data_IF_851309969662
#
_entry.id   IF_851309969662
#
_cell.length_a   1.000
_cell.length_b   1.000
_cell.length_c   1.000
_cell.angle_alpha   90.00
_cell.angle_beta   90.00
_cell.angle_gamma   90.00
#
_symmetry.space_group_name_H-M   'P 1'
#
loop_
_entity.id
_entity.type
_entity.pdbx_description
1 polymer ?
#
# COMPACT_ATOMS: atom_id res chain seq x y z
N UNK A 1 12.12 -25.44 4.56
CA UNK A 1 11.17 -24.20 4.22
C UNK A 1 10.24 -24.93 3.57
N UNK A 2 10.26 -24.79 2.13
CA UNK A 2 9.68 -24.99 1.57
C UNK A 2 9.06 -27.07 1.67
N UNK A 3 10.17 -27.87 1.75
CA UNK A 3 9.90 -29.28 2.34
C UNK A 3 9.50 -29.83 3.39
N UNK A 4 10.10 -29.19 4.39
CA UNK A 4 9.69 -29.13 5.83
C UNK A 4 8.55 -28.65 6.39
N UNK A 5 8.41 -27.37 6.32
CA UNK A 5 7.44 -26.16 6.94
C UNK A 5 6.39 -26.47 5.84
N UNK A 6 6.22 -27.08 4.58
CA UNK A 6 5.54 -26.82 3.55
C UNK A 6 4.54 -25.07 3.32
N UNK A 7 5.50 -23.75 3.73
CA UNK A 7 5.42 -22.70 3.63
C UNK A 7 4.86 -22.65 1.65
N UNK A 8 4.11 -21.30 1.37
CA UNK A 8 3.59 -21.08 0.73
C UNK A 8 4.47 -19.78 -0.64
N UNK A 9 5.82 -19.52 0.25
CA UNK A 9 5.72 -18.65 -0.41
C UNK A 9 7.24 -18.08 0.91
N UNK A 10 8.47 -16.92 0.10
CA UNK A 10 9.24 -15.99 0.80
C UNK A 10 8.95 -14.64 0.47
N UNK A 11 9.12 -13.85 1.30
CA UNK A 11 9.83 -12.11 1.09
C UNK A 11 11.27 -12.36 2.02
N UNK A 12 12.01 -11.64 0.59
CA UNK A 12 13.34 -11.98 0.96
C UNK A 12 13.43 -10.63 1.52
N UNK A 13 14.58 -10.29 2.80
CA UNK A 13 14.38 -9.12 3.16
C UNK A 13 15.80 -8.12 2.46
N UNK A 14 15.85 -7.37 2.62
CA UNK A 14 16.98 -6.16 1.62
C UNK A 14 17.33 -6.49 0.75
N UNK A 15 16.65 -6.99 -0.32
CA UNK A 15 17.64 -7.89 -1.45
C UNK A 15 18.87 -6.65 -2.28
N UNK A 16 18.58 -5.25 -2.05
CA UNK A 16 19.68 -4.53 -2.83
C UNK A 16 21.07 -4.45 -1.26
N UNK A 17 20.70 -5.35 -0.16
CA UNK A 17 22.20 -5.22 0.47
C UNK A 17 22.93 -6.68 0.05
N UNK A 18 22.02 -7.29 -0.46
CA UNK A 18 22.69 -8.82 -1.42
C UNK A 18 23.66 -8.64 -2.40
N UNK A 19 25.05 -8.02 -1.98
CA UNK A 19 25.76 -7.87 -3.22
C UNK A 19 26.72 -9.69 -3.64
N UNK A 20 26.37 -9.47 -5.08
CA UNK A 20 26.72 -10.37 -5.45
C UNK A 20 27.21 -10.37 -7.18
N UNK A 21 28.24 -10.15 -7.62
CA UNK A 21 29.23 -9.98 -8.98
C UNK A 21 29.16 -10.62 -9.99
N UNK A 22 28.75 -12.10 -9.39
CA UNK A 22 28.40 -13.52 -10.43
C UNK A 22 27.77 -13.48 -11.64
N UNK A 23 28.12 -14.04 -12.83
CA UNK A 23 27.01 -14.02 -13.90
C UNK A 23 25.81 -14.30 -13.45
N UNK A 24 25.59 -15.50 -12.80
CA UNK A 24 24.11 -16.23 -11.99
C UNK A 24 24.06 -15.07 -10.92
N UNK A 25 23.04 -14.62 -10.54
CA UNK A 25 22.83 -13.68 -9.72
C UNK A 25 22.30 -14.39 -8.71
N UNK A 26 22.48 -14.61 -7.44
CA UNK A 26 22.44 -15.52 -6.01
C UNK A 26 21.04 -15.64 -6.16
N UNK A 27 19.76 -14.21 -6.49
CA UNK A 27 18.29 -13.95 -6.35
C UNK A 27 17.83 -14.66 -7.43
N UNK A 28 18.79 -15.12 -8.46
CA UNK A 28 18.32 -15.67 -9.53
C UNK A 28 18.39 -17.00 -9.54
N UNK A 29 18.99 -17.87 -9.08
CA UNK A 29 19.41 -19.05 -8.66
C UNK A 29 18.74 -19.52 -7.73
N UNK A 30 18.49 -18.87 -6.67
CA UNK A 30 17.18 -18.63 -5.47
C UNK A 30 15.79 -19.27 -6.21
N UNK A 31 15.62 -17.91 -7.09
CA UNK A 31 14.28 -18.19 -7.60
C UNK A 31 14.41 -19.05 -8.45
N UNK A 32 14.78 -19.44 -9.04
CA UNK A 32 14.54 -20.92 -10.11
C UNK A 32 14.71 -21.96 -9.33
N UNK A 33 15.77 -22.46 -8.36
CA UNK A 33 15.78 -22.93 -7.30
C UNK A 33 14.49 -23.21 -6.85
N UNK A 34 13.83 -22.20 -6.08
CA UNK A 34 12.50 -22.42 -5.59
C UNK A 34 11.55 -23.15 -6.52
N UNK A 35 11.38 -22.58 -8.04
CA UNK A 35 9.99 -22.76 -8.71
C UNK A 35 10.62 -24.14 -9.03
N UNK A 36 11.46 -24.72 -8.70
CA UNK A 36 11.78 -26.14 -9.70
C UNK A 36 11.23 -27.06 -8.66
N UNK A 37 11.55 -26.71 -7.40
CA UNK A 37 10.76 -27.31 -6.21
C UNK A 37 9.87 -27.41 -6.09
N UNK A 38 8.85 -26.29 -6.21
CA UNK A 38 7.50 -25.71 -6.17
C UNK A 38 7.14 -27.07 -7.43
N UNK A 39 7.48 -26.71 -8.61
CA UNK A 39 7.49 -27.63 -9.94
C UNK A 39 6.79 -29.17 -9.80
N UNK A 40 8.27 -29.52 -8.86
CA UNK A 40 8.32 -30.72 -8.42
C UNK A 40 7.43 -31.39 -7.29
N UNK A 41 6.91 -30.36 -6.63
CA UNK A 41 5.57 -30.63 -5.75
C UNK A 41 4.21 -30.90 -6.03
N UNK A 42 4.33 -30.24 -7.08
CA UNK A 42 2.71 -29.25 -8.11
C UNK A 42 2.65 -28.40 -7.29
N UNK A 43 2.87 -26.98 -6.59
CA UNK A 43 2.49 -26.54 -6.08
C UNK A 43 2.83 -24.87 -6.31
N UNK A 44 1.59 -23.69 -6.45
CA UNK A 44 2.46 -22.52 -6.24
C UNK A 44 3.07 -21.83 -5.13
N UNK A 45 4.49 -21.64 -5.83
CA UNK A 45 5.55 -20.93 -4.53
C UNK A 45 5.50 -19.32 -4.89
N UNK A 46 5.53 -18.34 -4.41
CA UNK A 46 5.93 -16.80 -4.93
C UNK A 46 7.14 -16.27 -3.89
N UNK A 47 7.72 -15.52 -5.05
CA UNK A 47 9.18 -15.64 -3.91
C UNK A 47 8.88 -13.72 -4.43
N UNK A 48 9.06 -13.05 -3.16
CA UNK A 48 8.74 -11.63 -3.37
C UNK A 48 9.80 -10.68 -2.42
N UNK A 49 10.57 -9.98 -3.19
CA UNK A 49 11.74 -9.36 -2.56
C UNK A 49 11.32 -7.90 -2.14
N UNK A 50 12.10 -7.52 -0.90
CA UNK A 50 11.91 -5.99 -0.57
C UNK A 50 13.32 -5.62 -1.24
N UNK A 51 13.06 -3.83 -1.87
CA UNK A 51 13.85 -3.52 -2.48
C UNK A 51 14.17 -1.96 -2.09
N UNK A 52 14.62 -1.12 -2.19
CA UNK A 52 14.67 0.49 -1.73
C UNK A 52 15.26 1.09 -3.03
N UNK A 53 15.57 0.03 -4.01
CA UNK A 53 16.20 0.35 -5.74
C UNK A 53 15.20 0.46 -6.68
N UNK A 54 13.70 0.66 -6.80
CA UNK A 54 13.01 0.82 -7.76
C UNK A 54 13.59 -0.04 -9.27
N UNK A 55 14.72 -1.27 -8.79
CA UNK A 55 15.04 -2.26 -10.39
C UNK A 55 13.64 -2.59 -10.83
N UNK A 56 13.60 -3.60 -11.44
CA UNK A 56 12.29 -4.16 -12.68
C UNK A 56 13.21 -5.37 -12.76
N UNK A 57 14.90 -5.04 -12.63
CA UNK A 57 15.52 -6.49 -13.07
C UNK A 57 14.81 -7.66 -11.68
N UNK A 58 14.26 -7.15 -10.71
CA UNK A 58 14.30 -8.18 -9.97
C UNK A 58 13.08 -9.10 -10.13
N UNK A 59 12.02 -8.64 -10.91
CA UNK A 59 10.73 -9.33 -10.95
C UNK A 59 10.45 -9.47 -12.73
N UNK A 60 11.75 -8.45 -13.55
CA UNK A 60 11.85 -9.38 -14.51
C UNK A 60 12.10 -11.00 -14.94
N UNK A 61 11.46 -11.34 -16.30
CA UNK A 61 11.62 -12.50 -16.42
C UNK A 61 13.38 -13.07 -16.63
N UNK A 62 13.67 -14.20 -16.73
CA UNK A 62 15.39 -14.65 -17.00
C UNK A 62 15.55 -14.24 -18.01
N UNK A 63 14.82 -14.63 -19.48
CA UNK A 63 14.92 -14.74 -20.32
C UNK A 63 14.95 -12.26 -21.01
N UNK A 64 14.41 -12.12 -20.53
CA UNK A 64 14.99 -10.71 -20.52
C UNK A 64 16.30 -9.99 -19.90
N UNK A 65 16.85 -10.72 -19.18
CA UNK A 65 17.89 -10.30 -17.95
C UNK A 65 17.33 -10.07 -16.50
N UNK A 66 16.44 -10.20 -16.01
CA UNK A 66 15.83 -10.59 -14.84
C UNK A 66 16.11 -11.74 -13.47
N UNK A 67 15.75 -11.23 -12.71
CA UNK A 67 15.91 -12.44 -11.49
C UNK A 67 15.05 -13.28 -11.52
N UNK A 68 13.75 -13.22 -12.29
CA UNK A 68 12.52 -13.94 -12.13
C UNK A 68 11.78 -14.36 -10.64
N UNK A 69 11.75 -13.17 -10.09
CA UNK A 69 11.57 -13.14 -8.52
C UNK A 69 10.06 -12.67 -8.91
N UNK A 70 8.88 -13.20 -8.15
CA UNK A 70 7.01 -13.45 -8.47
C UNK A 70 6.63 -11.87 -8.08
N UNK A 71 7.24 -10.88 -7.13
CA UNK A 71 7.44 -9.55 -7.14
C UNK A 71 8.10 -8.86 -6.24
N UNK A 72 7.73 -7.43 -5.90
CA UNK A 72 8.56 -6.60 -5.29
C UNK A 72 7.56 -5.45 -4.53
N UNK A 73 8.50 -5.49 -3.30
CA UNK A 73 7.40 -4.03 -2.47
C UNK A 73 7.53 -2.88 -2.60
N UNK A 74 6.27 -2.26 -3.32
CA UNK A 74 6.86 -0.70 -3.53
C UNK A 74 6.58 -0.09 -2.62
N UNK A 75 7.06 0.72 -1.69
CA UNK A 75 7.74 1.75 -0.75
C UNK A 75 7.13 3.09 -1.11
N UNK A 76 7.40 3.22 -2.99
CA UNK A 76 7.59 4.46 -3.53
C UNK A 76 5.68 4.69 -3.33
N UNK A 77 4.80 3.54 -3.47
CA UNK A 77 3.35 3.61 -2.98
C UNK A 77 2.74 4.33 -1.58
N UNK A 78 3.81 3.53 -0.91
CA UNK A 78 3.47 3.88 0.60
C UNK A 78 3.45 5.33 1.12
N UNK A 79 5.04 5.80 0.31
CA UNK A 79 5.04 6.88 0.79
C UNK A 79 4.65 7.95 0.19
N UNK A 80 4.21 7.80 -1.39
CA UNK A 80 3.45 8.86 -1.44
C UNK A 80 1.54 9.23 -1.17
N UNK A 81 1.37 7.74 -0.72
CA UNK A 81 0.34 7.85 0.17
C UNK A 81 0.33 8.27 1.18
N UNK A 82 0.70 7.78 2.39
CA UNK A 82 1.43 8.27 3.65
C UNK A 82 1.72 10.03 3.81
N UNK A 83 2.32 10.53 2.76
CA UNK A 83 2.63 11.74 2.89
C UNK A 83 1.60 13.10 2.14
N UNK A 84 0.79 12.24 1.64
CA UNK A 84 -0.67 13.02 1.38
C UNK A 84 -1.83 12.65 2.25
N UNK A 85 -1.74 11.74 3.03
CA UNK A 85 -2.63 11.55 4.02
C UNK A 85 -2.12 12.32 5.72
N UNK A 86 -0.71 12.54 5.73
CA UNK A 86 -0.24 12.70 7.39
C UNK A 86 -0.03 14.37 6.98
N UNK A 87 0.76 14.45 5.70
CA UNK A 87 1.53 16.23 5.33
C UNK A 87 2.79 15.42 5.99
N UNK A 88 3.42 14.90 6.14
CA UNK A 88 4.83 14.46 6.61
C UNK A 88 5.68 14.23 5.25
N UNK A 89 6.66 15.20 6.03
CA UNK A 89 8.06 15.47 4.42
C UNK A 89 9.36 15.18 5.45
N UNK A 90 9.39 15.13 6.48
CA UNK A 90 10.91 14.58 6.85
C UNK A 90 11.31 12.86 6.57
N UNK A 91 12.81 13.18 6.73
CA UNK A 91 13.10 12.05 5.73
C UNK A 91 12.95 11.60 4.11
N UNK A 92 12.59 10.29 4.19
CA UNK A 92 12.63 9.82 2.67
C UNK A 92 11.04 10.53 2.17
N UNK A 93 10.44 10.73 3.38
CA UNK A 93 8.94 11.84 2.88
C UNK A 93 9.03 12.87 1.76
N UNK A 94 10.52 13.45 2.37
CA UNK A 94 10.23 14.85 1.38
C UNK A 94 9.89 15.12 -0.08
N UNK A 95 10.65 13.23 -0.36
CA UNK A 95 10.55 12.76 -2.12
C UNK A 95 8.99 12.57 -2.55
N UNK A 96 7.89 13.06 -1.42
CA UNK A 96 6.55 12.94 -2.07
C UNK A 96 5.55 14.00 -1.37
N UNK A 97 4.41 13.68 -1.46
CA UNK A 97 3.35 13.98 -1.15
C UNK A 97 2.68 15.30 -2.15
N UNK A 98 2.99 14.77 -3.62
CA UNK A 98 2.23 15.23 -4.59
C UNK A 98 1.01 13.99 -4.90
N UNK A 99 0.02 14.86 -5.36
CA UNK A 99 -0.77 13.97 -6.02
C UNK A 99 -0.33 12.75 -7.31
N UNK A 100 0.44 14.07 -8.00
CA UNK A 100 1.54 13.30 -8.82
C UNK A 100 2.49 11.96 -8.88
N UNK A 101 2.71 11.91 -7.42
CA UNK A 101 3.48 11.18 -6.96
C UNK A 101 2.63 9.33 -6.44
N UNK A 102 1.17 9.69 -5.79
CA UNK A 102 0.55 8.71 -5.95
C UNK A 102 0.03 8.33 -7.00
N UNK A 103 0.01 9.25 -7.95
CA UNK A 103 -0.89 8.69 -9.08
C UNK A 103 0.00 7.67 -10.71
N UNK A 104 1.39 8.27 -10.30
CA UNK A 104 2.52 7.54 -10.98
C UNK A 104 2.24 6.45 -10.23
N UNK A 105 2.59 6.26 -9.11
CA UNK A 105 2.75 5.14 -8.17
C UNK A 105 1.24 4.16 -8.68
N UNK A 106 0.41 4.17 -9.27
CA UNK A 106 -1.21 3.89 -9.22
C UNK A 106 -0.83 3.10 -10.71
N UNK A 107 -0.17 4.29 -11.19
CA UNK A 107 0.24 4.05 -13.20
C UNK A 107 1.15 2.79 -13.32
N UNK A 108 2.04 2.88 -12.50
CA UNK A 108 3.48 2.16 -12.82
C UNK A 108 4.56 1.13 -11.86
N UNK A 109 3.57 1.19 -10.77
CA UNK A 109 4.32 0.26 -9.30
C UNK A 109 5.19 1.17 -9.14
N UNK A 110 5.50 2.01 -9.60
CA UNK A 110 6.60 3.25 -9.05
C UNK A 110 6.22 4.61 -8.60
N UNK A 111 6.88 5.15 -8.22
CA UNK A 111 6.67 6.60 -8.37
C UNK A 111 8.05 7.78 -9.19
N UNK A 112 9.38 6.51 -8.83
CA UNK A 112 10.60 6.90 -8.71
C UNK A 112 11.24 6.28 -10.17
N UNK A 113 11.14 6.54 -11.55
CA UNK A 113 11.59 5.24 -12.69
C UNK A 113 12.36 6.67 -13.73
N UNK A 114 13.65 7.04 -12.91
CA UNK A 114 14.98 7.46 -13.14
C UNK A 114 14.89 8.84 -12.86
N UNK A 115 14.23 9.67 -11.89
CA UNK A 115 13.83 11.11 -11.51
C UNK A 115 15.15 11.19 -10.71
N UNK A 116 15.53 12.28 -10.31
CA UNK A 116 16.25 12.46 -9.48
C UNK A 116 15.77 12.61 -7.92
N UNK A 117 16.10 12.25 -7.10
CA UNK A 117 15.74 11.66 -5.90
C UNK A 117 16.36 12.90 -4.76
N UNK A 118 15.47 13.98 -4.59
CA UNK A 118 16.34 14.91 -3.75
C UNK A 118 16.95 14.04 -1.58
N UNK A 119 15.95 13.28 -1.64
CA UNK A 119 16.42 12.55 -0.49
C UNK A 119 17.33 11.61 -0.56
N UNK A 120 17.86 11.16 -1.70
CA UNK A 120 18.90 9.98 -2.08
C UNK A 120 20.14 10.66 -2.59
N UNK A 121 20.11 11.72 -2.98
CA UNK A 121 20.78 12.40 -3.83
C UNK A 121 21.47 12.45 -5.15
N UNK A 122 20.59 11.48 -5.68
CA UNK A 122 21.15 10.95 -7.13
C UNK A 122 19.61 10.69 -7.89
N UNK A 123 19.93 10.04 -8.77
CA UNK A 123 18.62 9.48 -9.57
C UNK A 123 18.43 8.00 -9.29
N UNK A 124 17.34 7.81 -9.87
CA UNK A 124 16.75 6.81 -8.19
C UNK A 124 15.30 6.17 -9.52
N UNK A 125 15.16 4.87 -9.63
CA UNK A 125 14.70 3.65 -10.10
C UNK A 125 14.23 3.59 -11.55
N UNK A 126 13.94 2.92 -12.18
CA UNK A 126 13.93 2.57 -13.59
C UNK A 126 12.34 2.24 -14.27
N UNK A 127 11.50 2.54 -15.26
CA UNK A 127 11.00 1.96 -16.10
C UNK A 127 10.54 0.42 -16.12
N UNK A 128 9.45 0.16 -15.44
CA UNK A 128 8.97 -1.65 -15.50
C UNK A 128 8.30 -1.84 -16.69
N UNK A 129 8.35 -1.23 -17.63
CA UNK A 129 6.94 -1.56 -18.75
C UNK A 129 6.34 -3.09 -18.91
N UNK A 130 7.40 -4.50 -18.31
CA UNK A 130 7.18 -5.36 -18.51
C UNK A 130 6.48 -5.77 -17.13
N UNK A 131 6.58 -5.59 -16.42
CA UNK A 131 6.18 -5.76 -15.09
C UNK A 131 4.58 -5.49 -15.14
N UNK A 132 3.96 -6.95 -14.70
CA UNK A 132 2.46 -6.91 -14.63
C UNK A 132 1.97 -6.41 -13.09
N UNK A 133 0.79 -5.73 -12.80
CA UNK A 133 0.51 -5.11 -11.93
C UNK A 133 0.92 -5.95 -10.30
N UNK A 134 -0.07 -7.66 -11.03
CA UNK A 134 0.58 -8.89 -9.69
C UNK A 134 1.90 -8.74 -8.93
N UNK A 135 2.80 -8.14 -9.80
CA UNK A 135 4.58 -8.08 -9.48
C UNK A 135 4.57 -7.45 -8.32
N UNK A 136 3.69 -6.30 -8.36
CA UNK A 136 3.93 -4.93 -7.00
C UNK A 136 2.91 -5.35 -5.68
N UNK A 137 3.66 -5.20 -4.61
CA UNK A 137 3.16 -5.86 -3.29
C UNK A 137 2.88 -4.00 -2.67
N UNK A 138 1.51 -3.46 -2.53
CA UNK A 138 1.35 -2.23 -1.54
C UNK A 138 0.80 -2.32 -0.54
N UNK A 139 1.43 -1.54 -0.04
CA UNK A 139 0.48 -1.12 1.75
C UNK A 139 0.55 0.27 1.88
N UNK A 140 -0.25 0.30 3.14
CA UNK A 140 -0.81 1.34 3.64
C UNK A 140 0.64 1.40 5.47
N UNK A 141 0.26 0.25 5.87
CA UNK A 141 1.29 0.20 6.91
C UNK A 141 1.87 -1.31 6.94
N UNK A 142 3.27 -1.63 7.15
CA UNK A 142 3.88 -2.51 7.64
C UNK A 142 4.68 -2.95 8.31
N UNK A 143 5.66 -3.56 9.06
CA UNK A 143 6.20 -3.56 10.23
C UNK A 143 7.29 -2.58 10.36
N UNK A 144 8.10 -2.29 9.11
CA UNK A 144 8.90 -0.83 8.90
C UNK A 144 8.19 0.59 8.87
N UNK A 145 7.20 0.32 8.71
CA UNK A 145 6.68 1.90 8.03
C UNK A 145 6.08 2.11 9.26
N UNK A 146 5.53 1.46 10.46
CA UNK A 146 5.30 1.88 11.81
C UNK A 146 6.15 1.66 12.48
N UNK A 147 6.98 0.45 12.14
CA UNK A 147 8.18 0.06 13.72
C UNK A 147 8.97 1.06 13.81
N UNK A 148 9.48 1.77 12.23
CA UNK A 148 10.54 2.57 12.39
C UNK A 148 10.50 4.09 12.54
N UNK A 149 9.50 4.58 12.87
CA UNK A 149 9.09 5.63 13.35
C UNK A 149 9.13 5.53 15.11
N UNK A 150 9.47 6.69 15.76
CA UNK A 150 10.31 6.73 17.32
C UNK A 150 9.51 5.97 18.41
N UNK A 151 7.91 6.18 18.37
CA UNK A 151 7.25 5.86 19.34
C UNK A 151 5.99 4.56 18.80
N UNK A 152 6.55 4.10 17.62
CA UNK A 152 5.70 3.19 16.86
C UNK A 152 4.50 3.31 16.10
N UNK A 153 4.10 4.24 16.22
CA UNK A 153 2.40 4.73 16.22
C UNK A 153 2.20 4.34 14.46
N UNK A 154 0.96 3.91 15.24
CA UNK A 154 0.58 3.20 13.70
C UNK A 154 -0.53 4.61 13.10
N UNK A 155 -1.13 4.14 11.71
CA UNK A 155 -1.75 5.41 10.90
C UNK A 155 -2.98 5.63 11.66
N UNK A 156 -3.57 4.55 12.02
CA UNK A 156 -4.90 5.03 12.95
C UNK A 156 -4.47 5.86 14.30
N UNK A 157 -3.13 6.55 14.83
CA UNK A 157 -3.18 7.57 15.53
C UNK A 157 -2.38 8.37 15.04
N UNK A 158 -2.19 8.58 13.57
CA UNK A 158 -1.53 10.11 12.81
C UNK A 158 -2.96 10.35 12.01
N UNK A 159 -4.11 9.59 12.06
CA UNK A 159 -4.97 10.14 11.01
C UNK A 159 -6.61 10.08 11.37
N UNK A 160 -7.15 10.86 10.76
CA UNK A 160 -8.70 10.48 11.09
C UNK A 160 -9.37 9.00 10.49
N UNK A 161 -10.68 8.86 11.03
CA UNK A 161 -10.96 7.48 10.34
C UNK A 161 -11.38 8.18 9.11
N UNK A 162 -11.68 8.79 8.53
CA UNK A 162 -12.13 9.15 6.92
C UNK A 162 -11.02 8.67 6.15
N UNK A 163 -9.78 9.10 6.83
CA UNK A 163 -8.45 9.26 5.77
C UNK A 163 -8.04 7.62 5.95
N UNK A 164 -8.34 7.02 7.31
CA UNK A 164 -7.95 5.69 7.21
C UNK A 164 -8.78 4.86 6.11
N UNK A 165 -10.07 4.99 5.93
CA UNK A 165 -10.87 4.27 5.10
C UNK A 165 -10.79 5.00 3.91
N UNK A 166 -10.08 6.14 3.16
CA UNK A 166 -9.48 6.20 2.04
C UNK A 166 -8.25 5.52 1.65
N UNK A 167 -7.06 5.08 2.88
CA UNK A 167 -5.64 4.60 2.64
C UNK A 167 -6.18 3.21 2.52
N UNK A 168 -7.21 2.53 3.52
CA UNK A 168 -7.77 1.11 2.59
C UNK A 168 -7.85 1.02 1.72
N UNK A 169 -9.02 2.14 0.82
CA UNK A 169 -9.33 1.72 -0.49
C UNK A 169 -8.37 1.81 -1.09
N UNK A 170 -7.45 3.07 -1.48
CA UNK A 170 -6.63 3.43 -2.39
C UNK A 170 -5.61 2.12 -2.73
N UNK A 171 -5.31 1.19 -1.53
CA UNK A 171 -4.56 0.16 -1.16
C UNK A 171 -5.05 -1.49 -1.73
N UNK A 172 -6.19 -1.48 -0.86
CA UNK A 172 -7.39 -2.91 -1.27
C UNK A 172 -8.03 -2.68 -2.93
N UNK A 173 -8.54 -1.50 -3.19
CA UNK A 173 -8.60 -1.13 -4.76
C UNK A 173 -8.08 -1.06 -5.97
N UNK A 174 -6.61 -0.53 -5.58
CA UNK A 174 -5.70 -0.58 -6.56
C UNK A 174 -5.76 -1.85 -7.25
N UNK A 175 -4.89 -1.67 -8.24
CA UNK A 175 -4.30 -2.98 -9.15
C UNK A 175 -3.38 -3.91 -8.70
N UNK A 176 -2.72 -3.74 -7.66
CA UNK A 176 -1.32 -4.51 -7.38
C UNK A 176 -1.76 -5.31 -5.99
N UNK A 177 -0.89 -6.10 -5.55
CA UNK A 177 -1.07 -6.99 -4.27
C UNK A 177 -0.95 -6.03 -3.18
N UNK A 178 -2.57 -5.97 -2.39
CA UNK A 178 -2.41 -5.55 -1.06
C UNK A 178 -1.35 -6.32 -0.19
N UNK A 179 -1.18 -5.70 1.00
CA UNK A 179 -0.66 -6.18 2.24
C UNK A 179 -0.84 -5.47 2.95
N UNK A 180 -1.64 -6.08 4.21
CA UNK A 180 -2.14 -5.15 5.65
C UNK A 180 -1.39 -5.68 6.34
N UNK A 181 -1.23 -4.96 7.13
CA UNK A 181 -0.41 -4.60 8.98
C UNK A 181 -1.26 -5.23 9.90
N UNK A 182 -1.44 -6.54 10.88
CA UNK A 182 -2.23 -6.53 11.55
C UNK A 182 -2.50 -5.70 12.37
N UNK A 183 -3.78 -5.69 12.44
CA UNK A 183 -4.72 -4.73 13.16
C UNK A 183 -5.30 -3.51 12.53
N UNK A 184 -4.22 -3.86 11.59
CA UNK A 184 -4.89 -2.02 10.47
C UNK A 184 -6.47 -2.13 10.35
N UNK A 185 -7.08 -3.64 10.18
CA UNK A 185 -8.25 -3.66 9.43
C UNK A 185 -9.75 -3.44 10.85
N UNK A 186 -9.10 -3.03 11.68
CA UNK A 186 -10.01 -2.46 12.65
C UNK A 186 -9.19 -1.17 13.30
N UNK A 187 -8.22 -0.64 12.74
CA UNK A 187 -7.75 0.33 13.42
C UNK A 187 -6.87 0.52 15.24
N UNK A 188 -6.19 -0.63 14.85
CA UNK A 188 -5.62 -0.96 16.37
C UNK A 188 -4.91 0.46 16.72
N UNK A 189 -4.88 0.97 17.38
CA UNK A 189 -4.09 1.99 18.27
C UNK A 189 -3.01 1.60 18.82
N UNK A 190 -2.63 0.01 19.90
CA UNK A 190 -1.01 -0.35 19.81
C UNK A 190 -0.23 0.27 19.15
N UNK A 191 0.84 0.58 19.43
CA UNK A 191 1.99 0.64 18.69
C UNK A 191 2.69 -0.78 17.67
N UNK A 192 3.38 -0.45 17.27
CA UNK A 192 4.26 -1.64 17.05
C UNK A 192 5.90 -1.20 16.95
N UNK A 193 6.53 -1.43 18.39
CA UNK A 193 7.76 -0.52 18.24
C UNK A 193 9.01 -1.64 18.16
N UNK A 194 10.09 -1.11 17.66
CA UNK A 194 11.04 -2.05 18.07
C UNK A 194 11.19 -2.03 19.39
N UNK A 195 11.82 -3.66 19.17
CA UNK A 195 12.02 -3.97 20.69
C UNK A 195 13.05 -5.45 20.12
N UNK A 196 13.74 -5.77 21.31
CA UNK A 196 14.84 -6.99 21.13
C UNK A 196 14.91 -7.61 22.65
N UNK A 197 15.44 -8.98 22.66
CA UNK A 197 16.02 -9.83 24.16
C UNK A 197 17.34 -10.31 23.71
N UNK A 198 18.14 -9.21 23.48
CA UNK A 198 20.17 -10.21 23.43
C UNK A 198 20.09 -9.94 24.75
N UNK A 199 20.78 -11.38 25.10
CA UNK A 199 21.05 -12.07 26.32
C UNK A 199 22.85 -11.19 26.70
N UNK A 200 23.41 -10.62 25.70
CA UNK A 200 24.74 -10.10 25.43
C UNK A 200 24.34 -8.46 25.87
N UNK A 201 25.50 -7.68 27.01
CA UNK A 201 24.82 -6.42 28.02
C UNK A 201 25.30 -5.42 26.44
N UNK A 202 26.49 -5.84 26.11
CA UNK A 202 27.42 -5.45 25.08
C UNK A 202 26.75 -4.68 23.81
N UNK A 203 26.13 -6.15 23.01
CA UNK A 203 24.54 -5.65 22.49
C UNK A 203 23.83 -5.17 22.49
N UNK A 204 23.29 -5.84 24.11
CA UNK A 204 22.21 -4.61 24.29
C UNK A 204 22.07 -3.19 24.11
N UNK A 205 23.25 -2.70 24.63
CA UNK A 205 23.74 -1.25 25.45
C UNK A 205 23.78 -0.82 23.69
N UNK A 206 24.49 -1.56 22.52
CA UNK A 206 24.78 -0.98 21.13
C UNK A 206 23.65 -0.78 20.48
N UNK A 207 22.70 -1.40 20.86
CA UNK A 207 21.42 -1.31 19.80
C UNK A 207 20.75 -0.78 20.56
N UNK A 208 20.23 -0.26 21.48
CA UNK A 208 19.95 1.45 22.54
C UNK A 208 20.67 2.87 22.16
N UNK A 209 22.01 2.41 21.82
CA UNK A 209 22.47 3.84 21.81
C UNK A 209 22.05 3.98 20.16
N UNK A 210 22.25 2.95 19.44
CA UNK A 210 22.19 2.89 18.23
C UNK A 210 20.66 3.66 17.24
N UNK A 211 19.95 3.27 18.37
CA UNK A 211 18.37 3.42 17.96
C UNK A 211 18.59 4.78 18.34
N UNK A 212 18.41 5.44 19.54
CA UNK A 212 18.55 6.83 19.67
C UNK A 212 19.39 8.36 18.71
N UNK A 213 20.46 7.52 18.80
CA UNK A 213 21.24 7.98 17.78
C UNK A 213 20.96 8.15 15.99
N UNK A 214 20.08 7.36 15.83
CA UNK A 214 18.85 7.05 14.68
C UNK A 214 18.12 7.94 14.73
N UNK A 215 17.39 8.52 15.72
CA UNK A 215 16.41 9.38 15.81
C UNK A 215 16.51 10.41 16.27
N UNK A 216 17.83 10.48 16.56
CA UNK A 216 18.45 12.23 17.03
C UNK A 216 18.50 12.81 15.62
N UNK A 217 18.80 12.21 14.50
CA UNK A 217 18.57 12.87 13.43
C UNK A 217 17.14 13.18 12.54
N UNK A 218 16.31 12.85 13.31
CA UNK A 218 14.67 13.03 13.09
C UNK A 218 14.24 14.26 13.46
N UNK A 219 14.83 14.38 15.00
CA UNK A 219 14.18 15.44 15.94
C UNK A 219 13.36 15.00 16.72
N UNK A 220 12.68 13.59 16.70
CA UNK A 220 11.81 13.31 17.78
C UNK A 220 12.65 12.95 19.44
N UNK A 221 12.27 13.97 20.12
CA UNK A 221 13.15 13.88 21.48
C UNK A 221 13.41 12.90 22.33
N UNK A 222 13.51 12.89 23.48
CA UNK A 222 13.84 11.93 24.47
C UNK A 222 12.77 10.53 24.55
N UNK A 223 11.50 10.53 23.71
CA UNK A 223 10.80 9.45 24.39
C UNK A 223 10.88 8.21 23.42
N UNK A 224 12.18 7.75 22.69
CA UNK A 224 12.12 6.67 22.10
C UNK A 224 12.47 5.33 23.38
N UNK A 225 10.87 4.57 23.03
CA UNK A 225 11.34 3.50 23.95
C UNK A 225 12.75 2.31 23.62
N UNK A 226 12.90 2.22 25.00
CA UNK A 226 14.29 1.26 25.03
C UNK A 226 13.72 -0.18 24.43
N UNK A 227 14.41 -0.62 23.34
CA UNK A 227 14.08 -1.85 22.86
C UNK A 227 14.23 -3.34 23.69
N UNK A 228 15.20 -2.66 24.76
CA UNK A 228 15.46 -4.36 25.62
C UNK A 228 14.27 -4.24 26.76
N UNK A 229 13.62 -3.07 27.12
CA UNK A 229 12.53 -2.82 28.08
C UNK A 229 11.23 -4.25 27.58
N UNK A 230 10.83 -5.28 28.50
CA UNK A 230 10.07 -6.06 28.25
C UNK A 230 8.35 -5.32 27.57
N UNK A 231 8.28 -3.98 28.43
CA UNK A 231 7.19 -2.97 28.27
C UNK A 231 6.88 -2.77 27.00
N UNK A 232 8.24 -2.81 26.12
CA UNK A 232 8.01 -2.21 24.70
C UNK A 232 7.52 -3.36 23.84
N UNK A 233 7.57 -4.90 24.10
CA UNK A 233 7.26 -5.52 23.63
C UNK A 233 5.49 -5.65 24.09
N UNK A 234 4.97 -5.51 25.18
CA UNK A 234 4.17 -5.71 25.77
C UNK A 234 3.11 -4.59 25.47
N UNK A 235 3.67 -3.43 25.09
CA UNK A 235 2.55 -2.32 24.17
C UNK A 235 2.89 -2.38 22.85
N UNK A 236 3.15 -3.25 22.75
CA UNK A 236 3.06 -3.72 20.86
C UNK A 236 2.11 -4.80 20.38
N UNK A 237 1.31 -5.18 21.37
CA UNK A 237 0.80 -6.63 21.62
C UNK A 237 -0.80 -5.57 20.86
N UNK A 238 -1.12 -6.68 20.03
CA UNK A 238 -2.75 -6.32 19.38
C UNK A 238 -3.82 -6.27 20.73
N UNK A 239 -4.60 -4.88 20.41
CA UNK A 239 -5.62 -4.38 21.25
C UNK A 239 -7.18 -5.43 20.67
N UNK A 240 -7.38 -6.49 20.82
CA UNK A 240 -8.11 -6.82 19.95
C UNK A 240 -9.73 -6.68 20.62
N UNK A 241 -9.99 -6.40 21.86
CA UNK A 241 -10.97 -5.52 22.16
C UNK A 241 -11.80 -4.55 21.80
N UNK A 242 -10.80 -4.01 21.24
CA UNK A 242 -11.28 -2.76 20.00
C UNK A 242 -12.04 -2.83 19.31
N UNK A 243 -12.10 -4.43 18.61
CA UNK A 243 -12.92 -4.53 16.98
C UNK A 243 -14.71 -4.34 18.16
N UNK A 244 -14.62 -4.66 19.57
CA UNK A 244 -16.31 -4.50 19.88
C UNK A 244 -17.04 -3.23 20.15
N UNK A 245 -15.86 -2.17 20.09
CA UNK A 245 -16.05 -0.82 19.55
C UNK A 245 -16.86 -0.07 18.22
N UNK A 246 -18.34 0.69 18.45
CA UNK A 246 -18.72 0.87 17.10
C UNK A 246 -17.69 1.20 16.35
N UNK A 247 -16.44 2.15 16.33
CA UNK A 247 -15.77 2.70 15.15
C UNK A 247 -14.75 1.71 14.53
N UNK A 248 -14.36 0.81 15.46
CA UNK A 248 -13.41 0.18 15.29
C UNK A 248 -14.27 -1.49 14.27
N UNK A 249 -15.44 -1.45 14.87
CA UNK A 249 -16.16 -2.81 13.83
C UNK A 249 -16.73 -2.17 13.03
N UNK A 250 -16.89 -0.58 12.56
CA UNK A 250 -17.53 -0.18 11.35
C UNK A 250 -16.18 -0.24 10.67
N UNK A 251 -14.62 0.13 10.76
CA UNK A 251 -13.38 0.12 10.14
C UNK A 251 -13.63 -1.41 9.25
N UNK A 252 -13.70 -2.44 10.36
CA UNK A 252 -13.43 -3.81 10.19
C UNK A 252 -14.73 -3.99 9.24
N UNK A 253 -15.85 -3.65 9.27
CA UNK A 253 -16.94 -4.01 8.07
C UNK A 253 -16.94 -3.87 7.00
N UNK A 254 -16.13 -2.30 6.71
CA UNK A 254 -15.24 -1.51 5.64
C UNK A 254 -14.46 -2.48 5.09
N UNK A 255 -13.40 -2.82 5.99
CA UNK A 255 -12.09 -3.72 5.07
C UNK A 255 -13.02 -5.07 4.64
N UNK A 256 -13.96 -5.72 5.49
CA UNK A 256 -14.37 -6.82 4.81
C UNK A 256 -14.90 -6.18 3.38
N UNK A 257 -15.85 -5.59 3.38
CA UNK A 257 -16.67 -5.12 1.89
C UNK A 257 -15.35 -4.71 0.76
N UNK A 258 -14.39 -4.01 1.59
CA UNK A 258 -13.42 -3.81 -0.19
C UNK A 258 -12.61 -5.29 -0.48
N UNK A 259 -12.26 -6.14 0.17
CA UNK A 259 -11.61 -7.33 0.00
C UNK A 259 -12.84 -8.38 -0.91
N UNK A 260 -14.34 -7.98 -0.30
CA UNK A 260 -15.60 -8.63 -0.79
C UNK A 260 -15.34 -8.08 -2.70
N UNK A 261 -15.54 -6.56 -2.70
CA UNK A 261 -15.75 -6.19 -3.76
C UNK A 261 -14.19 -6.05 -4.85
N UNK A 262 -13.38 -5.90 -4.29
CA UNK A 262 -11.97 -6.59 -4.88
C UNK A 262 -11.97 -7.77 -5.36
N UNK A 263 -12.97 -8.91 -5.32
CA UNK A 263 -12.90 -10.23 -5.63
C UNK A 263 -13.86 -10.69 -6.19
N UNK A 264 -15.09 -9.76 -5.75
CA UNK A 264 -16.63 -9.82 -7.17
C UNK A 264 -16.10 -9.25 -7.94
N UNK A 265 -15.68 -7.79 -8.14
CA UNK A 265 -15.74 -7.31 -9.74
C UNK A 265 -15.00 -7.09 -10.58
N UNK A 266 -15.08 -7.94 -11.45
CA UNK A 266 -13.52 -8.36 -12.38
C UNK A 266 -12.87 -7.49 -12.36
N UNK A 267 -13.79 -6.23 -13.19
CA UNK A 267 -12.33 -4.81 -13.40
C UNK A 267 -11.54 -4.85 -11.96
N UNK A 268 -11.43 -5.38 -10.69
CA UNK A 268 -10.96 -5.22 -9.74
C UNK A 268 -9.92 -6.23 -9.28
N UNK A 269 -10.98 -7.28 -9.71
CA UNK A 269 -9.95 -8.77 -9.66
C UNK A 269 -9.09 -9.51 -10.70
N UNK A 270 -8.82 -8.62 -11.51
CA UNK A 270 -8.16 -9.23 -12.71
C UNK A 270 -6.84 -7.35 -12.90
N UNK A 271 -5.82 -8.27 -12.05
CA UNK A 271 -4.32 -7.34 -11.48
C UNK A 271 -3.25 -6.95 -13.04
N UNK A 272 -4.19 -6.66 -14.44
CA UNK A 272 -3.81 -6.24 -15.67
C UNK A 272 -3.01 -4.75 -15.99
N UNK A 273 -2.60 -4.32 -16.95
CA UNK A 273 -2.00 -3.31 -16.59
C UNK A 273 -2.74 -2.86 -18.02
N UNK A 274 -3.57 -3.79 -18.79
CA UNK A 274 -4.42 -3.13 -19.74
C UNK A 274 -5.86 -2.10 -19.47
N UNK A 275 -6.47 -1.38 -19.66
CA UNK A 275 -7.41 -0.56 -19.21
C UNK A 275 -7.47 0.27 -18.04
N UNK A 276 -6.17 0.26 -17.43
CA UNK A 276 -6.09 1.24 -16.50
C UNK A 276 -5.70 2.40 -17.00
N UNK A 277 -6.52 3.64 -16.67
CA UNK A 277 -6.40 4.98 -16.75
C UNK A 277 -6.80 6.01 -15.05
N UNK A 278 -5.32 6.73 -15.18
CA UNK A 278 -5.34 7.30 -13.49
C UNK A 278 -5.18 8.94 -14.05
N UNK A 279 -5.85 9.53 -13.38
CA UNK A 279 -5.72 11.10 -13.46
C UNK A 279 -6.14 11.69 -12.45
N UNK A 280 -4.98 12.81 -12.37
CA UNK A 280 -5.32 13.70 -11.37
C UNK A 280 -6.01 15.27 -11.46
N UNK A 281 -6.61 14.99 -10.66
CA UNK A 281 -7.60 16.62 -10.94
C UNK A 281 -7.10 17.29 -9.45
N UNK A 282 -6.37 18.52 -9.84
CA UNK A 282 -5.97 19.25 -8.90
C UNK A 282 -6.60 20.27 -8.24
N UNK A 283 -7.11 20.88 -8.94
CA UNK A 283 -8.27 21.76 -8.51
C UNK A 283 -9.27 21.01 -7.35
N UNK A 284 -9.56 19.87 -7.64
CA UNK A 284 -10.28 19.04 -6.25
C UNK A 284 -9.89 18.06 -5.78
N UNK A 285 -8.49 18.33 -5.59
CA UNK A 285 -7.56 17.34 -4.73
C UNK A 285 -7.94 16.08 -4.98
N UNK A 286 -8.29 15.77 -5.67
CA UNK A 286 -8.46 14.22 -6.16
C UNK A 286 -7.98 13.33 -7.36
N UNK A 287 -7.54 12.21 -7.13
CA UNK A 287 -7.43 10.74 -8.14
C UNK A 287 -8.06 10.17 -8.75
N UNK A 288 -8.34 10.38 -10.07
CA UNK A 288 -9.24 8.96 -10.80
C UNK A 288 -9.05 8.20 -11.47
N UNK A 289 -9.18 6.85 -10.90
CA UNK A 289 -8.36 5.61 -11.64
C UNK A 289 -10.13 4.95 -12.01
N UNK A 290 -9.68 4.42 -13.46
CA UNK A 290 -10.52 3.54 -14.28
C UNK A 290 -9.88 3.09 -14.34
N UNK A 291 -10.74 1.37 -14.29
CA UNK A 291 -10.36 0.08 -14.25
C UNK A 291 -11.23 -0.30 -15.03
N UNK A 292 -11.23 -1.40 -16.30
CA UNK A 292 -11.79 -2.33 -17.13
C UNK A 292 -11.00 -4.00 -17.14
N UNK A 293 -11.84 -4.63 -16.91
CA UNK A 293 -11.71 -6.30 -17.68
C UNK A 293 -12.96 -7.14 -18.59
N UNK A 294 -12.43 -7.14 -19.44
CA UNK A 294 -14.09 -7.17 -20.30
C UNK A 294 -15.23 -6.67 -20.42
N UNK A 295 -15.97 -6.84 -19.69
CA UNK A 295 -17.52 -5.64 -19.94
C UNK A 295 -17.46 -4.58 -18.74
N UNK A 296 -16.65 -5.62 -17.56
CA UNK A 296 -16.81 -4.88 -16.54
C UNK A 296 -15.92 -3.40 -16.10
N UNK A 297 -17.13 -2.45 -15.96
CA UNK A 297 -16.17 -1.43 -15.75
C UNK A 297 -16.41 -0.66 -14.60
N UNK A 298 -15.36 0.18 -14.09
CA UNK A 298 -15.33 0.69 -12.80
C UNK A 298 -14.67 2.09 -12.89
N UNK A 299 -15.32 3.15 -11.78
CA UNK A 299 -14.51 3.70 -11.53
C UNK A 299 -14.43 4.26 -10.54
N UNK A 300 -13.19 4.70 -9.77
CA UNK A 300 -12.82 5.26 -8.18
C UNK A 300 -12.40 6.18 -7.94
N UNK A 301 -12.99 7.14 -7.01
CA UNK A 301 -12.59 8.46 -7.17
C UNK A 301 -12.12 8.24 -5.48
N UNK A 302 -10.59 9.19 -5.31
CA UNK A 302 -10.24 9.28 -4.40
C UNK A 302 -10.18 10.60 -4.02
N UNK A 303 -10.68 11.29 -2.85
CA UNK A 303 -10.28 12.60 -2.35
C UNK A 303 -9.54 13.13 -1.40
N UNK A 304 -8.89 13.66 -2.05
CA UNK A 304 -7.71 14.32 -1.28
C UNK A 304 -7.69 15.41 -0.31
N UNK A 305 -9.44 16.32 -0.54
CA UNK A 305 -9.32 17.79 -0.26
C UNK A 305 -10.40 17.51 1.15
N UNK A 306 -9.04 18.84 1.86
CA UNK A 306 -9.98 19.18 3.31
C UNK A 306 -11.25 19.45 3.63
N UNK A 307 -12.42 20.35 2.23
CA UNK A 307 -13.52 20.31 2.46
C UNK A 307 -14.11 19.66 1.44
N UNK A 308 -15.67 19.62 0.70
CA UNK A 308 -16.08 18.68 0.24
C UNK A 308 -15.89 18.93 -1.36
N UNK A 309 -16.02 18.11 -1.74
CA UNK A 309 -15.42 18.90 -3.49
C UNK A 309 -16.91 18.20 -4.44
N UNK A 310 -17.35 18.87 -5.47
CA UNK A 310 -18.11 18.85 -6.59
C UNK A 310 -16.87 18.45 -7.61
N UNK A 311 -16.74 17.17 -8.16
CA UNK A 311 -15.75 16.55 -9.13
C UNK A 311 -16.32 16.08 -10.54
N UNK A 312 -16.02 17.16 -11.82
CA UNK A 312 -16.42 16.99 -12.60
C UNK A 312 -16.22 15.58 -13.57
N UNK A 313 -16.85 14.98 -13.97
CA UNK A 313 -16.54 13.25 -13.84
C UNK A 313 -16.93 13.05 -15.79
N UNK A 314 -15.92 12.83 -16.71
CA UNK A 314 -16.34 12.48 -18.42
C UNK A 314 -16.54 10.65 -17.79
N UNK A 315 -17.18 10.36 -17.81
CA UNK A 315 -17.87 8.42 -17.68
C UNK A 315 -18.65 8.79 -18.73
N UNK A 316 -18.50 7.09 -19.26
CA UNK A 316 -19.36 6.09 -20.45
C UNK A 316 -20.72 6.24 -20.21
N UNK A 317 -21.60 6.63 -21.16
CA UNK A 317 -23.33 6.73 -21.36
C UNK A 317 -23.76 5.53 -20.88
N UNK A 318 -24.87 5.70 -20.11
CA UNK A 318 -25.42 4.88 -19.37
C UNK A 318 -25.91 4.48 -17.46
N UNK A 319 -26.06 3.85 -16.93
CA UNK A 319 -25.80 3.76 -15.70
C UNK A 319 -25.00 3.43 -14.92
N UNK A 320 -24.56 3.99 -13.98
CA UNK A 320 -23.31 3.71 -12.92
C UNK A 320 -23.79 3.78 -11.32
N UNK A 321 -23.66 2.39 -11.01
CA UNK A 321 -23.55 1.71 -9.70
C UNK A 321 -22.98 2.17 -8.41
N UNK A 322 -23.39 3.12 -7.37
CA UNK A 322 -22.42 3.18 -6.50
C UNK A 322 -21.93 2.16 -5.07
N UNK A 323 -21.09 1.47 -5.64
CA UNK A 323 -20.71 0.24 -5.02
C UNK A 323 -20.33 0.74 -3.29
N UNK A 324 -19.27 2.17 -3.03
CA UNK A 324 -18.45 2.15 -2.23
C UNK A 324 -18.79 3.81 -2.12
N UNK A 325 -18.89 4.36 -1.08
CA UNK A 325 -18.77 5.84 -0.43
C UNK A 325 -18.69 5.13 0.67
N UNK A 326 -17.38 5.71 0.92
CA UNK A 326 -16.50 5.78 2.37
C UNK A 326 -17.10 6.33 3.69
N UNK A 327 -17.85 7.83 2.82
CA UNK A 327 -18.45 7.86 4.28
C UNK A 327 -19.86 8.11 4.38
N UNK A 328 -20.96 7.05 3.69
CA UNK A 328 -21.72 6.38 3.81
C UNK A 328 -22.04 5.92 5.65
N UNK A 329 -23.10 6.25 6.18
CA UNK A 329 -23.31 6.00 7.74
C UNK A 329 -23.27 4.56 8.23
N UNK A 330 -23.34 4.06 7.84
CA UNK A 330 -22.86 2.41 7.65
C UNK A 330 -21.33 1.93 8.40
N UNK A 331 -20.51 3.05 7.72
CA UNK A 331 -19.38 2.96 7.81
C UNK A 331 -18.55 4.06 8.62
N UNK A 332 -19.44 4.64 9.53
CA UNK A 332 -19.55 5.93 10.68
C UNK A 332 -18.96 6.77 10.02
N UNK A 333 -19.32 7.36 8.60
CA UNK A 333 -18.98 8.12 7.84
C UNK A 333 -19.74 9.42 8.47
N UNK A 334 -19.69 10.64 7.73
CA UNK A 334 -20.63 11.58 7.71
C UNK A 334 -21.74 11.90 7.09
N UNK A 335 -22.08 10.61 6.38
CA UNK A 335 -23.08 10.87 4.94
C UNK A 335 -22.36 10.96 3.72
N UNK A 336 -23.81 9.91 2.90
CA UNK A 336 -23.06 10.28 1.50
C UNK A 336 -23.93 11.30 1.18
N UNK A 337 -23.18 11.83 -0.01
CA UNK A 337 -23.20 12.75 -0.98
C UNK A 337 -24.39 12.56 -2.40
N UNK A 338 -24.35 11.03 -2.51
CA UNK A 338 -24.68 10.32 -3.93
C UNK A 338 -25.66 9.33 -3.33
N UNK A 339 -26.44 9.21 -4.24
CA UNK A 339 -28.07 8.38 -4.39
C UNK A 339 -27.47 6.54 -4.37
N UNK A 340 -28.02 5.79 -4.68
CA UNK A 340 -27.52 4.43 -5.13
C UNK A 340 -26.89 4.28 -6.81
N UNK A 341 -27.19 4.86 -7.21
CA UNK A 341 -26.98 4.89 -9.04
C UNK A 341 -26.88 6.46 -9.54
N UNK A 342 -26.34 5.94 -10.53
CA UNK A 342 -26.03 7.95 -11.35
C UNK A 342 -26.81 7.61 -13.09
N UNK A 343 -27.62 8.32 -13.43
CA UNK A 343 -27.82 8.37 -15.46
C UNK A 343 -26.53 9.34 -15.78
N UNK A 344 -25.35 8.52 -16.12
CA UNK A 344 -24.62 9.55 -17.38
C UNK A 344 -24.99 9.29 -18.59
N UNK A 345 -25.00 10.42 -18.84
CA UNK A 345 -25.42 10.51 -20.49
C UNK A 345 -23.85 11.47 -21.20
N UNK A 346 -22.62 11.97 -20.24
CA UNK A 346 -21.87 12.13 -21.16
C UNK A 346 -20.55 12.86 -19.81
N UNK A 347 -21.35 14.17 -19.09
CA UNK A 347 -20.64 15.04 -17.53
C UNK A 347 -21.58 14.52 -16.48
N UNK A 348 -20.52 14.18 -15.34
CA UNK A 348 -22.07 14.23 -14.23
C UNK A 348 -20.64 15.11 -13.26
N UNK A 349 -21.24 15.67 -12.72
CA UNK A 349 -20.82 16.18 -11.21
C UNK A 349 -20.94 15.53 -10.18
N UNK A 350 -19.66 14.90 -9.60
CA UNK A 350 -20.16 14.06 -8.46
C UNK A 350 -19.93 14.36 -6.88
N UNK A 351 -20.84 14.46 -6.27
CA UNK A 351 -20.27 15.23 -4.89
C UNK A 351 -19.31 14.22 -3.84
N UNK A 352 -18.11 14.85 -3.56
CA UNK A 352 -17.55 13.99 -2.57
C UNK A 352 -17.55 14.65 -1.10
N UNK A 353 -17.18 13.93 -0.14
CA UNK A 353 -16.72 14.49 0.85
C UNK A 353 -15.09 14.19 1.10
N UNK A 354 -15.07 15.24 2.39
CA UNK A 354 -13.59 15.55 2.46
C UNK A 354 -12.95 13.99 2.90
N UNK A 355 -11.69 13.55 2.39
CA UNK A 355 -11.37 12.62 2.75
C UNK A 355 -11.55 11.63 2.21
N UNK A 356 -12.47 10.68 1.05
CA UNK A 356 -13.58 10.21 0.44
C UNK A 356 -13.38 9.27 -0.37
N UNK A 357 -13.19 7.89 -0.49
CA UNK A 357 -13.11 7.32 -1.87
C UNK A 357 -14.72 6.64 -2.09
N UNK A 358 -15.07 6.59 -3.43
CA UNK A 358 -16.21 6.40 -4.04
C UNK A 358 -15.62 5.12 -5.09
N UNK A 359 -16.44 4.53 -5.69
CA UNK A 359 -16.29 3.26 -6.26
C UNK A 359 -17.59 3.70 -7.25
N UNK A 360 -17.49 3.60 -8.23
CA UNK A 360 -19.05 3.36 -9.00
C UNK A 360 -18.60 2.05 -10.17
N UNK A 361 -19.55 1.30 -10.28
CA UNK A 361 -19.07 0.45 -11.78
C UNK A 361 -20.94 0.69 -12.58
N UNK A 362 -20.22 0.32 -13.50
CA UNK A 362 -21.16 0.71 -14.89
C UNK A 362 -21.88 -0.74 -14.61
N UNK A 363 -23.18 -0.73 -14.69
CA UNK A 363 -24.32 -1.37 -15.46
C UNK A 363 -24.35 -1.58 -16.84
N UNK A 364 -23.76 -2.87 -16.90
CA UNK A 364 -24.17 -3.30 -18.32
C UNK A 364 -25.52 -3.18 -18.82
N UNK A 365 -25.91 -2.54 -20.38
CA UNK A 365 -27.67 -2.36 -20.56
C UNK A 365 -27.92 -4.26 -21.21
N UNK A 366 -27.26 -5.16 -20.99
CA UNK A 366 -27.98 -6.94 -20.95
C UNK A 366 -29.22 -7.03 -21.22
#
# INVERSE_FOLDING_TARGET
WLREYHIDGFRLDAVHAILDQRPLHILEELSQAIHREAERQGRLIHVIAESDANDPRLIAHPAAGGYGLDGVWSDDFHHSLHSLLTGERQGYYQDYGSLDHLARALRSGFTYIGQYSPHRRRSHGRPAPLAHPRQFVVCAQNHDQVGNRAAGERLSQLVSLAQLKLAAATVILSPYLPLLFMGEEYGDTAPFQYFTSHSDPDLAHAVREGRRREFAAFAWGDDVPDPQDPATFERSKLQRALREQRQHAALQAYYRELLRLRRSIPALATLDREGIDVQVREEHRSIVVRRQAGESRICLILCFAEQAQTIPLSLEPGTWLVRLDSEAERWNGQGSRLGDQLAVNSMVNLGAQPWSAILLEHEDDS
#
